data_IF_669491501121
#
_entry.id   IF_669491501121
#
_cell.length_a   1.000
_cell.length_b   1.000
_cell.length_c   1.000
_cell.angle_alpha   90.00
_cell.angle_beta   90.00
_cell.angle_gamma   90.00
#
_symmetry.space_group_name_H-M   'P 1'
#
loop_
_entity.id
_entity.type
_entity.pdbx_description
1 polymer ?
#
# COMPACT_ATOMS: atom_id res chain seq x y z
N UNK A 1 -2.79 16.71 -52.19
CA UNK A 1 -3.50 15.62 -51.72
C UNK A 1 -3.03 15.27 -50.37
N UNK A 2 -3.48 15.53 -49.25
CA UNK A 2 -2.91 15.40 -47.31
C UNK A 2 -3.30 14.12 -46.94
N UNK A 3 -2.23 12.88 -47.26
CA UNK A 3 -2.81 11.89 -46.76
C UNK A 3 -3.02 12.16 -44.57
N UNK A 4 -4.05 12.02 -44.72
CA UNK A 4 -5.10 11.89 -43.27
C UNK A 4 -4.50 10.39 -43.01
N UNK A 5 -3.44 10.51 -41.65
CA UNK A 5 -2.98 9.56 -41.14
C UNK A 5 -4.05 9.18 -40.22
N UNK A 6 -4.88 8.36 -40.23
CA UNK A 6 -5.83 7.57 -39.28
C UNK A 6 -4.84 7.15 -38.17
N UNK A 7 -4.93 7.66 -37.28
CA UNK A 7 -4.37 7.62 -35.78
C UNK A 7 -5.11 6.47 -35.12
N UNK A 8 -5.14 5.13 -35.40
CA UNK A 8 -5.46 3.84 -34.85
C UNK A 8 -5.31 4.06 -33.31
N UNK A 9 -6.51 4.35 -32.61
CA UNK A 9 -6.84 4.69 -30.84
C UNK A 9 -6.65 2.77 -31.12
N UNK A 10 -5.44 2.88 -29.79
CA UNK A 10 -5.17 1.63 -29.25
C UNK A 10 -6.42 1.50 -28.36
N UNK A 11 -7.23 0.33 -28.53
CA UNK A 11 -8.67 -0.01 -27.56
C UNK A 11 -7.74 0.03 -25.87
N UNK A 12 -7.76 0.51 -25.39
CA UNK A 12 -7.27 0.32 -23.86
C UNK A 12 -7.98 -0.89 -23.40
N UNK A 13 -7.56 -2.11 -23.87
CA UNK A 13 -7.68 -3.01 -22.72
C UNK A 13 -8.46 -3.07 -21.33
N UNK A 14 -9.71 -2.97 -21.22
CA UNK A 14 -10.02 -3.08 -19.80
C UNK A 14 -9.53 -3.86 -18.86
N UNK A 15 -8.53 -3.65 -18.20
CA UNK A 15 -8.07 -4.37 -17.14
C UNK A 15 -9.03 -5.34 -16.42
N UNK A 16 -9.32 -6.50 -16.79
CA UNK A 16 -10.40 -6.96 -16.40
C UNK A 16 -9.81 -7.68 -15.22
N UNK A 17 -10.80 -6.88 -13.70
CA UNK A 17 -10.09 -7.07 -12.41
C UNK A 17 -11.23 -8.29 -11.94
N UNK A 18 -11.24 -9.53 -11.65
CA UNK A 18 -11.65 -10.29 -11.08
C UNK A 18 -11.47 -11.21 -10.09
N UNK A 19 -12.64 -11.24 -9.01
CA UNK A 19 -12.12 -12.21 -8.04
C UNK A 19 -12.52 -13.81 -8.79
N UNK A 20 -11.54 -14.60 -8.25
CA UNK A 20 -11.48 -16.08 -8.62
C UNK A 20 -11.81 -16.95 -7.78
N UNK A 21 -12.27 -18.17 -7.38
CA UNK A 21 -12.48 -18.86 -6.49
C UNK A 21 -11.28 -19.46 -5.93
N UNK A 22 -11.20 -19.59 -4.92
CA UNK A 22 -10.02 -20.29 -4.20
C UNK A 22 -10.16 -21.55 -4.51
N UNK A 23 -8.66 -21.58 -4.70
CA UNK A 23 -8.06 -23.27 -5.49
C UNK A 23 -6.70 -23.29 -4.63
N UNK A 24 -6.93 -24.53 -3.75
CA UNK A 24 -5.15 -24.98 -2.92
C UNK A 24 -4.19 -24.93 -3.71
N UNK A 25 -4.61 -25.20 -5.27
CA UNK A 25 -3.35 -25.07 -6.05
C UNK A 25 -2.71 -24.02 -6.74
N UNK A 26 -3.42 -22.55 -6.49
CA UNK A 26 -3.36 -21.64 -6.93
C UNK A 26 -2.16 -20.98 -6.51
N UNK A 27 -0.89 -20.34 -6.91
CA UNK A 27 0.27 -20.10 -5.85
C UNK A 27 -0.20 -17.78 -6.73
N UNK A 28 -0.55 -17.38 -5.84
CA UNK A 28 -0.73 -16.08 -5.92
C UNK A 28 0.73 -15.50 -6.24
N UNK A 29 1.00 -14.54 -6.96
CA UNK A 29 2.18 -13.74 -7.60
C UNK A 29 2.55 -12.51 -7.00
N UNK A 30 1.10 -12.14 -6.12
CA UNK A 30 1.48 -10.99 -4.82
C UNK A 30 0.33 -11.51 -3.67
N UNK A 31 0.54 -11.19 -2.46
CA UNK A 31 0.01 -11.13 -1.56
C UNK A 31 -0.19 -10.20 -0.52
N UNK A 32 -1.11 -9.25 -0.14
CA UNK A 32 -1.27 -8.30 0.37
C UNK A 32 -2.10 -8.47 1.77
N UNK A 33 -1.92 -8.12 2.72
CA UNK A 33 -2.47 -7.73 4.02
C UNK A 33 -3.65 -6.32 4.40
N UNK A 34 -4.90 -6.60 4.06
CA UNK A 34 -5.96 -5.25 4.69
C UNK A 34 -6.30 -5.96 5.74
N UNK A 35 -6.42 -4.99 6.65
CA UNK A 35 -7.42 -5.19 8.15
C UNK A 35 -8.70 -4.37 7.66
N UNK A 36 -9.75 -4.50 8.53
CA UNK A 36 -10.85 -4.33 8.58
C UNK A 36 -10.96 -3.97 9.71
N UNK A 37 -11.88 -2.43 10.45
CA UNK A 37 -11.47 -1.92 11.30
C UNK A 37 -12.68 -1.02 11.55
N UNK A 38 -13.02 -0.50 12.75
CA UNK A 38 -14.15 0.31 12.89
C UNK A 38 -14.95 0.14 14.03
N UNK A 39 -16.06 0.50 14.60
CA UNK A 39 -17.11 0.72 15.51
C UNK A 39 -17.67 -0.95 15.32
N UNK A 40 -18.22 -1.24 16.73
CA UNK A 40 -18.92 -2.88 17.03
C UNK A 40 -20.21 -2.63 15.72
N UNK A 41 -20.78 -3.47 15.40
CA UNK A 41 -21.76 -3.39 14.94
C UNK A 41 -22.14 -2.62 13.09
N UNK A 42 -20.95 -2.00 12.82
CA UNK A 42 -21.16 -1.70 11.53
C UNK A 42 -21.17 -2.39 10.70
N UNK A 43 -20.36 -4.28 10.63
CA UNK A 43 -21.01 -4.86 9.55
C UNK A 43 -19.60 -4.82 8.80
N UNK A 44 -18.08 -5.03 9.53
CA UNK A 44 -17.15 -5.01 9.11
C UNK A 44 -16.99 -6.76 8.77
N UNK A 45 -17.70 -7.45 9.40
CA UNK A 45 -17.79 -9.05 9.11
C UNK A 45 -18.46 -9.27 7.93
N UNK A 46 -19.77 -8.74 8.04
CA UNK A 46 -20.75 -8.98 7.24
C UNK A 46 -19.84 -8.55 5.73
N UNK A 47 -19.05 -7.44 5.52
CA UNK A 47 -18.83 -6.68 4.41
C UNK A 47 -17.38 -8.04 4.05
N UNK A 48 -16.67 -8.53 4.80
CA UNK A 48 -15.86 -8.66 4.39
C UNK A 48 -16.01 -10.71 3.82
N UNK A 49 -16.89 -10.92 4.69
CA UNK A 49 -17.77 -12.59 3.81
C UNK A 49 -18.11 -12.43 2.84
N UNK A 50 -19.51 -11.25 2.62
CA UNK A 50 -19.87 -10.77 1.19
C UNK A 50 -19.15 -10.96 0.28
N UNK A 51 -18.00 -9.69 0.64
CA UNK A 51 -16.66 -9.79 -0.62
C UNK A 51 -15.63 -11.04 -0.86
N UNK A 52 -15.75 -11.71 0.30
CA UNK A 52 -14.97 -13.36 -0.21
C UNK A 52 -15.62 -14.62 -0.53
N UNK A 53 -16.89 -14.65 0.37
CA UNK A 53 -17.59 -16.18 -0.01
C UNK A 53 -19.42 -15.75 -0.18
N UNK A 54 -19.49 -14.18 -0.69
CA UNK A 54 -21.04 -14.33 -1.23
C UNK A 54 -22.13 -14.30 -0.60
N UNK A 55 -21.61 -14.56 1.09
CA UNK A 55 -22.56 -14.80 2.27
C UNK A 55 -22.50 -13.55 2.90
N UNK A 56 -24.02 -13.44 3.67
CA UNK A 56 -24.65 -12.62 4.18
C UNK A 56 -25.64 -13.32 5.19
N UNK A 57 -25.35 -13.74 6.64
CA UNK A 57 -26.57 -14.41 7.11
C UNK A 57 -27.02 -13.50 8.12
N UNK A 58 -27.48 -11.87 8.03
CA UNK A 58 -28.25 -11.18 8.72
C UNK A 58 -28.04 -11.29 10.04
N UNK A 59 -27.53 -12.01 10.87
CA UNK A 59 -27.21 -11.67 12.50
C UNK A 59 -25.97 -13.00 12.16
N UNK A 60 -25.08 -12.14 12.51
CA UNK A 60 -23.54 -12.60 13.10
C UNK A 60 -23.34 -11.71 13.95
N UNK A 61 -23.24 -12.54 15.18
CA UNK A 61 -22.77 -12.54 16.77
C UNK A 61 -21.67 -11.36 16.51
N UNK A 62 -21.42 -10.58 17.42
CA UNK A 62 -20.09 -9.93 17.75
C UNK A 62 -18.63 -10.81 17.44
N UNK A 63 -18.29 -10.54 16.85
CA UNK A 63 -16.97 -11.20 16.27
C UNK A 63 -15.73 -10.88 17.76
N UNK A 64 -15.84 -12.55 18.14
CA UNK A 64 -14.56 -12.75 19.19
C UNK A 64 -12.70 -12.56 18.58
N UNK A 65 -12.46 -11.80 18.96
CA UNK A 65 -10.60 -11.47 18.46
C UNK A 65 -10.63 -10.97 17.05
N UNK A 66 -10.69 -11.27 16.54
CA UNK A 66 -10.17 -11.71 14.78
C UNK A 66 -10.60 -12.77 13.74
N UNK A 67 -10.97 -13.03 12.82
CA UNK A 67 -11.19 -13.44 11.62
C UNK A 67 -10.43 -13.52 10.43
N UNK A 68 -9.57 -14.77 9.93
CA UNK A 68 -8.68 -14.39 8.55
C UNK A 68 -9.72 -15.11 7.60
N UNK A 69 -9.75 -14.13 6.22
CA UNK A 69 -10.06 -14.50 4.91
C UNK A 69 -9.50 -14.49 4.12
N UNK A 70 -9.04 -15.28 3.03
CA UNK A 70 -8.34 -15.07 1.94
C UNK A 70 -9.32 -14.32 0.67
N UNK A 71 -8.76 -13.92 -0.32
CA UNK A 71 -9.89 -13.36 -1.12
C UNK A 71 -8.85 -13.28 -2.37
N UNK A 72 -8.82 -14.31 -3.58
CA UNK A 72 -7.97 -14.62 -4.62
C UNK A 72 -8.82 -13.14 -6.05
N UNK A 73 -7.83 -12.83 -6.56
CA UNK A 73 -8.29 -11.76 -7.34
C UNK A 73 -7.62 -11.81 -8.68
N UNK A 74 -7.75 -11.87 -9.96
CA UNK A 74 -6.72 -11.99 -10.89
C UNK A 74 -7.16 -10.54 -11.43
N UNK A 75 -6.02 -9.97 -11.68
CA UNK A 75 -5.24 -8.59 -12.40
C UNK A 75 -4.56 -8.85 -13.17
N UNK A 76 -4.31 -7.64 -14.05
CA UNK A 76 -3.17 -7.86 -15.44
C UNK A 76 -2.29 -8.84 -15.07
N UNK A 77 -3.27 -10.04 -15.83
CA UNK A 77 -2.50 -11.36 -15.60
C UNK A 77 -1.72 -11.82 -14.29
N UNK A 78 -1.97 -11.16 -13.20
CA UNK A 78 -1.54 -11.88 -12.27
C UNK A 78 -2.79 -12.30 -11.12
N UNK A 79 -2.17 -13.28 -10.06
CA UNK A 79 -2.89 -13.69 -9.10
C UNK A 79 -2.20 -12.98 -7.91
N UNK A 80 -3.18 -12.04 -7.13
CA UNK A 80 -3.58 -11.22 -6.01
C UNK A 80 -3.92 -12.10 -5.02
N UNK A 81 -3.85 -12.30 -3.83
CA UNK A 81 -3.99 -12.79 -3.17
C UNK A 81 -4.46 -11.55 -1.76
N UNK A 82 -5.57 -11.23 -1.43
CA UNK A 82 -6.00 -10.27 -0.29
C UNK A 82 -5.89 -10.81 0.85
N UNK A 83 -4.85 -10.79 2.09
CA UNK A 83 -5.53 -11.30 3.60
C UNK A 83 -6.20 -10.55 4.46
N UNK A 84 -7.31 -10.77 4.37
CA UNK A 84 -8.68 -9.84 4.92
C UNK A 84 -8.52 -10.25 6.49
N UNK A 85 -7.93 -9.23 7.31
CA UNK A 85 -7.86 -9.30 8.69
C UNK A 85 -9.09 -8.78 9.08
N UNK A 86 -10.69 -9.63 9.23
CA UNK A 86 -11.65 -8.89 10.18
C UNK A 86 -11.57 -8.78 11.60
N UNK A 87 -11.31 -7.53 12.38
CA UNK A 87 -11.10 -7.33 13.44
C UNK A 87 -12.62 -7.07 14.37
N UNK A 88 -12.68 -7.25 15.57
CA UNK A 88 -13.99 -7.65 16.77
C UNK A 88 -13.90 -5.83 16.69
N UNK A 89 -14.69 -4.85 16.84
CA UNK A 89 -14.66 -3.37 16.82
C UNK A 89 -15.39 -3.09 18.35
N UNK A 90 -14.67 -3.94 19.50
CA UNK A 90 -15.43 -3.49 21.11
C UNK A 90 -13.61 -2.75 20.93
N UNK A 91 -13.76 -1.75 22.21
CA UNK A 91 -12.87 -1.18 22.47
C UNK A 91 -11.66 -2.24 23.59
N UNK A 92 -12.39 -2.76 24.39
CA UNK A 92 -11.80 -3.62 25.35
C UNK A 92 -10.53 -4.50 24.41
N UNK A 93 -10.37 -4.80 22.99
CA UNK A 93 -9.47 -5.44 21.84
C UNK A 93 -8.75 -4.58 21.33
N UNK A 94 -8.74 -3.24 22.24
CA UNK A 94 -7.18 -2.18 21.29
C UNK A 94 -5.80 -2.64 21.18
N UNK A 95 -5.55 -2.97 22.75
CA UNK A 95 -4.17 -3.13 22.75
C UNK A 95 -3.85 -4.58 21.70
N UNK A 96 -4.97 -5.13 21.26
CA UNK A 96 -4.33 -6.60 20.68
C UNK A 96 -4.00 -5.78 19.06
N UNK A 97 -5.57 -4.97 18.72
CA UNK A 97 -5.48 -4.80 17.36
C UNK A 97 -4.70 -4.03 17.01
N UNK A 98 -3.39 -3.61 17.80
CA UNK A 98 -2.32 -2.84 17.41
C UNK A 98 -1.47 -3.57 15.99
N UNK A 99 -1.38 -5.15 16.99
CA UNK A 99 -0.66 -5.94 16.70
C UNK A 99 -0.80 -6.03 15.28
N UNK A 100 -1.92 -6.21 14.78
CA UNK A 100 -2.37 -6.64 13.37
C UNK A 100 -1.98 -5.32 12.40
N UNK A 101 -2.23 -4.17 12.83
CA UNK A 101 -2.09 -3.24 11.62
C UNK A 101 -0.42 -3.75 11.54
N UNK A 102 0.52 -3.70 12.07
CA UNK A 102 1.87 -4.55 11.60
C UNK A 102 2.05 -5.31 10.31
N UNK A 103 2.44 -4.61 9.42
CA UNK A 103 2.84 -5.41 7.97
C UNK A 103 0.91 -5.36 7.02
N UNK A 104 0.60 -4.34 7.67
CA UNK A 104 -0.34 -3.68 6.67
C UNK A 104 -0.50 -3.22 4.97
N UNK A 105 -0.68 -3.11 4.30
CA UNK A 105 -0.43 -3.04 2.94
C UNK A 105 -2.15 -1.76 3.11
N UNK A 106 -3.10 -2.56 3.54
CA UNK A 106 -4.44 -1.28 3.73
C UNK A 106 -5.37 -1.22 4.87
N UNK A 107 -6.15 -0.45 5.12
CA UNK A 107 -6.59 -0.72 6.15
C UNK A 107 -8.25 -0.16 5.37
N UNK A 108 -9.07 -0.90 5.96
CA UNK A 108 -10.62 -0.49 5.96
C UNK A 108 -11.12 -0.05 7.08
N UNK A 109 -11.59 1.17 7.34
CA UNK A 109 -12.34 1.84 8.18
C UNK A 109 -13.96 1.93 7.82
N UNK A 110 -14.87 0.55 8.21
CA UNK A 110 -15.92 1.42 8.28
C UNK A 110 -17.04 1.80 9.33
N UNK A 111 -18.07 2.18 8.97
CA UNK A 111 -18.64 3.00 9.70
C UNK A 111 -20.15 2.47 9.03
N UNK A 112 -21.67 3.17 9.67
CA UNK A 112 -22.58 2.71 9.32
C UNK A 112 -23.52 4.21 9.23
N UNK A 113 -23.64 4.17 7.51
CA UNK A 113 -24.49 5.28 6.93
C UNK A 113 -25.78 5.22 7.92
N UNK A 114 -26.50 4.82 8.72
CA UNK A 114 -27.47 5.03 9.46
C UNK A 114 -27.01 5.55 11.13
N UNK A 115 -25.74 5.36 11.57
CA UNK A 115 -25.26 5.97 12.69
C UNK A 115 -24.31 6.74 13.04
N UNK A 116 -24.66 7.99 13.24
CA UNK A 116 -23.84 9.18 13.43
C UNK A 116 -22.88 8.94 14.08
N UNK A 117 -22.68 7.80 15.13
CA UNK A 117 -21.69 8.20 15.99
C UNK A 117 -20.73 7.47 15.86
N UNK A 118 -21.11 6.21 14.63
CA UNK A 118 -19.95 5.17 14.49
C UNK A 118 -19.04 6.10 13.06
N UNK A 119 -19.35 7.48 12.84
CA UNK A 119 -18.52 8.03 11.78
C UNK A 119 -18.19 8.94 12.54
N UNK A 120 -18.37 9.92 13.64
CA UNK A 120 -17.37 10.41 14.55
C UNK A 120 -16.47 9.82 15.03
N UNK A 121 -16.25 8.49 15.09
CA UNK A 121 -15.49 7.36 15.65
C UNK A 121 -14.45 7.37 14.63
N UNK A 122 -14.52 7.61 13.38
CA UNK A 122 -13.27 7.23 11.97
C UNK A 122 -12.46 7.85 12.03
N UNK A 123 -12.69 8.97 12.85
CA UNK A 123 -11.08 9.91 13.12
C UNK A 123 -10.38 9.46 14.32
N UNK A 124 -10.97 8.92 15.35
CA UNK A 124 -10.17 8.09 16.28
C UNK A 124 -9.59 6.68 15.66
N UNK A 125 -10.25 5.91 14.81
CA UNK A 125 -9.67 5.09 13.89
C UNK A 125 -8.75 5.23 13.28
N UNK A 126 -8.68 5.81 12.13
CA UNK A 126 -7.85 6.99 11.40
C UNK A 126 -6.72 7.23 11.87
N UNK A 127 -6.58 7.97 12.94
CA UNK A 127 -5.42 8.10 13.67
C UNK A 127 -4.85 7.07 14.65
N UNK A 128 -5.30 5.88 14.61
CA UNK A 128 -4.71 4.96 15.69
C UNK A 128 -4.40 3.62 14.28
N UNK A 129 -4.66 4.08 13.23
CA UNK A 129 -4.15 3.06 11.90
C UNK A 129 -2.60 4.34 11.20
N UNK A 130 -2.92 5.63 11.78
CA UNK A 130 -1.90 5.87 11.34
C UNK A 130 -0.02 6.32 11.93
N UNK A 131 -1.08 5.85 13.36
CA UNK A 131 0.48 5.46 14.40
C UNK A 131 1.05 3.87 14.40
N UNK A 132 0.31 3.42 13.85
CA UNK A 132 0.44 2.07 14.20
C UNK A 132 1.15 1.28 12.56
N UNK A 133 0.23 1.42 11.46
CA UNK A 133 0.43 1.10 10.88
C UNK A 133 1.90 1.71 9.89
N UNK A 134 2.37 0.88 8.51
CA UNK A 134 3.20 1.47 7.85
C UNK A 134 2.87 2.58 7.15
N UNK A 135 3.74 3.46 6.91
CA UNK A 135 3.72 4.67 6.11
C UNK A 135 2.99 4.97 4.85
N UNK A 136 3.36 3.61 4.30
CA UNK A 136 2.71 3.36 2.51
C UNK A 136 1.57 2.93 2.87
N UNK A 137 0.83 2.40 3.75
CA UNK A 137 -0.13 1.70 3.72
C UNK A 137 -1.36 2.41 3.64
N UNK A 138 -2.23 1.86 2.72
CA UNK A 138 -3.47 3.07 2.04
C UNK A 138 -5.07 2.45 2.92
N UNK A 139 -5.52 3.75 3.03
CA UNK A 139 -6.49 4.06 3.94
C UNK A 139 -7.82 4.13 2.77
N UNK A 140 -8.50 3.40 3.51
CA UNK A 140 -10.45 3.43 2.70
C UNK A 140 -11.21 3.23 4.07
N UNK A 141 -11.97 4.19 3.12
CA UNK A 141 -13.20 4.90 4.42
C UNK A 141 -14.36 4.12 3.69
N UNK A 142 -15.20 3.13 4.34
CA UNK A 142 -16.49 2.66 3.95
C UNK A 142 -17.66 2.96 4.61
N UNK A 143 -18.97 3.34 4.21
CA UNK A 143 -20.08 3.70 4.43
C UNK A 143 -21.06 2.65 4.31
N UNK A 144 -20.91 1.46 5.34
CA UNK A 144 -21.93 0.36 5.43
C UNK A 144 -23.46 0.86 5.15
N UNK A 145 -23.86 -0.22 5.34
CA UNK A 145 -25.45 -0.57 5.14
C UNK A 145 -26.28 0.63 4.56
N UNK A 146 -25.68 0.81 3.54
CA UNK A 146 -26.55 1.83 2.18
C UNK A 146 -28.11 0.94 2.11
N UNK A 147 -28.15 0.00 2.34
CA UNK A 147 -29.45 -0.67 2.56
C UNK A 147 -30.48 -0.19 3.88
N UNK A 148 -30.32 0.74 4.37
CA UNK A 148 -30.72 1.87 5.66
C UNK A 148 -30.92 3.04 4.87
N UNK A 149 -31.01 3.51 3.52
CA UNK A 149 -31.13 5.01 2.83
C UNK A 149 -31.73 5.70 3.80
N UNK A 150 -33.10 4.75 4.08
CA UNK A 150 -34.28 5.75 4.59
C UNK A 150 -34.10 6.81 5.70
N UNK A 151 -33.46 6.34 6.54
CA UNK A 151 -33.07 6.51 7.92
C UNK A 151 -31.25 6.56 8.21
N UNK A 152 -30.60 7.33 6.60
CA UNK A 152 -29.07 7.66 6.94
C UNK A 152 -29.23 8.66 8.02
N UNK A 153 -27.94 8.78 8.57
CA UNK A 153 -27.53 9.88 9.41
C UNK A 153 -26.31 10.48 9.05
N UNK A 154 -25.46 10.14 7.74
CA UNK A 154 -24.18 10.41 7.24
C UNK A 154 -24.29 10.75 6.15
N UNK A 155 -24.12 12.20 5.89
CA UNK A 155 -24.20 12.23 4.34
C UNK A 155 -22.95 11.80 3.26
N UNK A 156 -23.15 12.10 1.87
CA UNK A 156 -22.05 11.69 1.06
C UNK A 156 -20.76 12.64 0.75
N UNK A 157 -21.80 14.01 1.19
CA UNK A 157 -21.06 15.42 1.28
C UNK A 157 -19.85 15.16 2.43
N UNK A 158 -20.61 14.93 3.66
CA UNK A 158 -19.72 15.06 4.75
C UNK A 158 -18.65 14.17 4.59
N UNK A 159 -18.90 12.69 4.34
CA UNK A 159 -17.89 11.89 4.34
C UNK A 159 -16.90 12.08 3.13
N UNK A 160 -17.41 12.57 1.70
CA UNK A 160 -16.20 13.17 0.81
C UNK A 160 -15.68 13.97 1.66
N UNK A 161 -16.10 15.02 2.41
CA UNK A 161 -15.35 16.08 2.62
C UNK A 161 -14.25 15.57 4.12
N UNK A 162 -14.91 14.80 4.82
CA UNK A 162 -13.80 14.00 6.01
C UNK A 162 -12.57 13.47 4.89
N UNK A 163 -13.21 12.82 3.89
CA UNK A 163 -11.98 12.15 3.09
C UNK A 163 -10.77 13.04 2.58
N UNK A 164 -11.02 14.30 2.01
CA UNK A 164 -10.26 14.88 1.56
C UNK A 164 -9.07 15.79 2.66
N UNK A 165 -10.21 16.32 4.36
CA UNK A 165 -9.34 16.77 4.90
C UNK A 165 -8.42 15.94 5.46
N UNK A 166 -8.63 14.79 5.73
CA UNK A 166 -7.81 13.41 6.00
C UNK A 166 -6.50 13.14 5.46
N UNK A 167 -6.82 13.20 3.76
CA UNK A 167 -5.95 12.57 2.75
C UNK A 167 -6.34 11.11 2.64
N UNK A 168 -7.42 10.53 2.91
CA UNK A 168 -7.77 9.19 2.60
C UNK A 168 -7.94 8.97 1.29
N UNK A 169 -7.52 7.46 0.81
CA UNK A 169 -7.01 7.17 -0.60
C UNK A 169 -7.94 6.68 -1.07
N UNK A 170 -9.39 6.16 -0.35
CA UNK A 170 -10.28 5.58 -1.36
C UNK A 170 -11.34 5.99 -0.19
N UNK A 171 -12.75 6.16 -0.79
CA UNK A 171 -13.98 6.23 -0.16
C UNK A 171 -14.63 5.37 -1.26
N UNK A 172 -16.09 4.52 -0.74
CA UNK A 172 -17.30 3.76 -0.99
C UNK A 172 -18.52 3.87 0.21
N UNK A 173 -19.25 3.83 -0.52
CA UNK A 173 -20.53 3.65 -0.17
C UNK A 173 -20.95 1.91 0.04
N UNK A 174 -21.43 0.63 0.83
CA UNK A 174 -21.48 -0.20 0.44
C UNK A 174 -22.84 -0.93 1.30
N UNK A 175 -23.33 -1.93 0.73
CA UNK A 175 -24.74 -2.74 1.76
C UNK A 175 -24.10 -4.11 1.32
N UNK A 176 -23.62 -4.57 2.71
CA UNK A 176 -23.14 -5.91 2.47
C UNK A 176 -24.53 -7.01 2.50
N UNK A 177 -25.57 -6.34 3.10
CA UNK A 177 -26.65 -7.11 2.83
C UNK A 177 -27.23 -7.20 1.63
N UNK A 178 -27.31 -6.15 0.53
CA UNK A 178 -27.80 -6.21 -0.97
C UNK A 178 -26.31 -6.53 -1.60
N UNK A 179 -25.07 -6.68 -1.35
CA UNK A 179 -24.58 -6.90 -2.39
C UNK A 179 -23.55 -5.53 -2.91
N UNK A 180 -24.06 -4.67 -2.98
CA UNK A 180 -23.77 -3.40 -3.16
C UNK A 180 -22.30 -2.87 -2.78
N UNK A 181 -21.40 -2.48 -3.89
CA UNK A 181 -19.66 -2.52 -3.60
C UNK A 181 -19.13 -3.23 -3.14
N UNK A 182 -19.32 -4.10 -2.65
CA UNK A 182 -18.87 -5.19 -1.39
C UNK A 182 -17.76 -6.07 -2.31
N UNK A 183 -17.74 -6.32 -3.56
CA UNK A 183 -16.33 -6.85 -3.99
C UNK A 183 -15.93 -5.45 -4.65
N UNK A 184 -16.49 -4.56 -5.10
CA UNK A 184 -15.78 -3.80 -5.67
C UNK A 184 -14.56 -3.26 -4.99
N UNK A 185 -15.11 -2.67 -3.55
CA UNK A 185 -14.28 -2.28 -2.38
C UNK A 185 -12.81 -3.10 -2.86
N UNK A 186 -12.90 -4.21 -2.29
CA UNK A 186 -11.70 -5.21 -2.49
C UNK A 186 -10.75 -5.17 -3.65
N UNK A 187 -11.70 -5.29 -5.16
CA UNK A 187 -10.60 -5.19 -6.22
C UNK A 187 -10.34 -4.23 -6.02
N UNK A 188 -10.90 -2.91 -6.14
CA UNK A 188 -10.09 -1.12 -6.31
C UNK A 188 -8.91 -1.11 -5.26
N UNK A 189 -8.90 -1.50 -4.12
CA UNK A 189 -7.66 -2.46 -3.10
C UNK A 189 -6.60 -2.88 -3.67
N UNK A 190 -6.76 -4.10 -4.33
CA UNK A 190 -5.97 -4.71 -5.15
C UNK A 190 -5.24 -4.29 -6.42
N UNK A 191 -5.84 -3.12 -7.05
CA UNK A 191 -5.39 -2.62 -8.12
C UNK A 191 -4.60 -1.45 -7.78
N UNK A 192 -5.05 -0.63 -6.21
CA UNK A 192 -4.02 0.43 -6.28
C UNK A 192 -2.82 -0.20 -5.12
N UNK A 193 -2.86 -1.05 -4.56
CA UNK A 193 -1.53 -2.25 -4.00
C UNK A 193 -0.66 -2.49 -4.99
N UNK A 194 -1.14 -3.18 -6.39
CA UNK A 194 -0.69 -3.58 -7.30
C UNK A 194 -0.30 -2.20 -8.22
N UNK A 195 -0.84 -1.61 -8.59
CA UNK A 195 0.21 -0.35 -9.33
C UNK A 195 0.92 0.35 -8.15
N UNK A 196 1.04 0.47 -7.17
CA UNK A 196 1.82 1.12 -5.93
C UNK A 196 3.16 0.56 -6.24
N UNK A 197 3.02 -1.06 -6.02
CA UNK A 197 4.12 -1.95 -5.84
C UNK A 197 4.83 -1.78 -6.92
N UNK A 198 4.33 -2.34 -8.67
CA UNK A 198 4.49 -1.52 -9.51
C UNK A 198 5.79 -0.79 -10.21
N UNK A 199 5.38 0.72 -9.29
CA UNK A 199 5.54 2.02 -9.39
C UNK A 199 7.14 2.25 -8.75
N UNK A 200 7.13 1.01 -7.77
CA UNK A 200 8.08 1.72 -6.38
C UNK A 200 9.51 0.26 -6.73
N UNK A 201 9.17 -0.92 -7.59
CA UNK A 201 9.97 -1.40 -8.61
C UNK A 201 10.72 -0.45 -9.92
N UNK A 202 9.88 -0.34 -10.56
CA UNK A 202 10.45 1.03 -11.38
C UNK A 202 11.44 1.74 -10.87
N UNK A 203 10.74 2.65 -9.61
CA UNK A 203 11.82 3.64 -9.44
C UNK A 203 12.77 2.88 -8.72
N UNK A 204 13.25 1.81 -8.28
CA UNK A 204 14.51 1.62 -7.91
C UNK A 204 15.67 0.98 -9.02
N UNK A 205 14.88 0.77 -9.69
CA UNK A 205 15.74 0.18 -10.97
C UNK A 205 16.45 1.43 -11.82
N UNK A 206 15.48 2.23 -11.80
CA UNK A 206 15.68 3.82 -12.53
C UNK A 206 16.79 4.50 -11.42
N UNK A 207 16.89 4.15 -10.65
CA UNK A 207 17.40 4.61 -9.19
C UNK A 207 19.33 3.80 -9.39
N UNK A 208 19.12 2.23 -9.09
CA UNK A 208 19.92 1.66 -9.41
C UNK A 208 20.96 1.76 -10.63
N UNK A 209 20.28 2.26 -12.00
CA UNK A 209 20.64 2.13 -13.43
C UNK A 209 21.60 3.95 -13.27
N UNK A 210 20.76 4.44 -12.42
CA UNK A 210 21.48 5.89 -12.01
C UNK A 210 22.64 5.79 -11.32
N UNK A 211 22.99 4.79 -10.34
CA UNK A 211 23.53 4.64 -9.64
C UNK A 211 24.85 3.82 -10.33
N UNK A 212 24.70 3.04 -11.22
CA UNK A 212 25.33 2.22 -12.19
C UNK A 212 26.19 3.37 -13.28
N UNK A 213 25.59 4.19 -13.64
CA UNK A 213 25.89 5.13 -14.46
C UNK A 213 26.98 6.04 -13.97
N UNK A 214 26.53 6.41 -12.97
CA UNK A 214 27.29 7.34 -12.10
C UNK A 214 28.83 6.83 -11.78
N UNK A 215 28.92 5.33 -11.01
CA UNK A 215 29.87 4.41 -10.82
C UNK A 215 30.51 4.79 -12.23
N UNK A 216 30.21 4.36 -13.49
CA UNK A 216 31.20 4.26 -14.61
C UNK A 216 31.76 5.57 -14.99
N UNK A 217 31.05 6.86 -14.28
CA UNK A 217 31.41 8.15 -14.77
C UNK A 217 32.60 8.58 -14.03
N UNK A 218 32.40 7.77 -12.62
CA UNK A 218 33.81 8.23 -11.84
C UNK A 218 35.03 7.47 -12.22
N UNK A 219 34.90 6.27 -12.41
CA UNK A 219 35.91 5.68 -13.21
C UNK A 219 36.25 6.33 -14.32
N UNK A 220 36.26 7.10 -14.91
CA UNK A 220 36.64 7.93 -16.19
C UNK A 220 37.32 8.79 -15.67
N UNK A 221 37.89 9.37 -14.41
CA UNK A 221 38.97 10.47 -13.91
C UNK A 221 40.19 10.10 -14.97
N UNK A 222 40.06 10.94 -15.99
CA UNK A 222 41.45 10.84 -16.74
C UNK A 222 42.46 11.72 -15.59
N UNK A 223 43.42 11.67 -15.31
CA UNK A 223 44.17 12.17 -14.53
C UNK A 223 45.58 13.14 -15.84
N UNK A 224 45.07 13.78 -15.69
CA UNK A 224 45.81 15.03 -16.61
C UNK A 224 46.59 15.37 -16.25
N UNK A 225 48.11 14.94 -16.37
CA UNK A 225 49.43 15.61 -16.15
C UNK A 225 49.86 16.16 -17.34
N UNK A 226 49.95 17.58 -17.10
CA UNK A 226 50.89 18.81 -17.88
C UNK A 226 51.48 17.92 -18.73
N UNK A 227 51.65 18.71 -20.46
CA UNK A 227 52.28 18.49 -21.51
C UNK A 227 52.83 17.02 -21.62
N UNK A 228 52.41 16.85 -22.71
CA UNK A 228 52.75 15.43 -23.72
C UNK A 228 53.18 14.27 -23.27
N UNK A 229 52.32 13.63 -23.23
CA UNK A 229 52.27 11.98 -23.89
C UNK A 229 51.07 10.94 -23.66
N UNK A 230 49.87 10.74 -24.48
CA UNK A 230 48.81 9.93 -24.51
C UNK A 230 49.41 8.76 -24.34
N UNK A 231 49.65 7.84 -23.23
CA UNK A 231 49.31 6.67 -23.24
C UNK A 231 47.97 5.90 -22.93
N UNK A 232 47.70 5.32 -23.65
CA UNK A 232 46.35 4.43 -23.15
C UNK A 232 46.45 3.49 -22.04
N UNK A 233 45.89 3.32 -21.34
CA UNK A 233 45.53 2.37 -20.18
C UNK A 233 45.36 0.75 -20.59
N UNK A 234 45.84 -0.02 -20.57
CA UNK A 234 45.73 -1.20 -20.88
C UNK A 234 44.78 -1.84 -19.74
N UNK A 235 43.87 -2.77 -20.14
CA UNK A 235 43.04 -3.59 -19.26
C UNK A 235 43.53 -4.60 -18.64
N UNK A 236 44.79 -4.66 -17.64
CA UNK A 236 44.82 -6.32 -16.95
C UNK A 236 43.87 -5.93 -15.28
N UNK A 237 43.71 -6.85 -15.13
CA UNK A 237 42.88 -7.50 -13.98
C UNK A 237 44.45 -7.69 -13.11
N UNK A 238 44.64 -7.02 -12.09
CA UNK A 238 45.11 -7.63 -10.49
C UNK A 238 45.03 -7.02 -9.09
N UNK A 239 44.95 -7.60 -8.21
CA UNK A 239 44.45 -7.25 -6.73
C UNK A 239 45.95 -5.89 -6.57
N UNK A 240 45.33 -5.38 -5.63
CA UNK A 240 46.53 -5.01 -4.45
C UNK A 240 47.16 -3.74 -4.53
N UNK A 241 47.05 -2.66 -4.69
CA UNK A 241 47.66 -1.25 -4.21
C UNK A 241 47.23 -0.91 -2.85
N UNK A 242 47.50 -0.88 -1.96
CA UNK A 242 47.41 -0.06 -0.65
C UNK A 242 48.13 1.12 -1.03
N UNK A 243 47.78 2.00 -1.07
CA UNK A 243 48.05 3.61 -1.11
C UNK A 243 48.13 4.38 0.12
N UNK A 244 49.38 3.95 0.78
CA UNK A 244 49.17 5.02 2.26
C UNK A 244 49.00 6.89 1.88
N UNK A 245 48.06 7.16 1.84
CA UNK A 245 47.60 8.63 2.55
C UNK A 245 48.88 8.82 3.64
N UNK A 246 49.58 9.93 3.48
CA UNK A 246 50.48 10.21 4.85
C UNK A 246 49.47 11.65 4.85
N UNK A 247 49.03 12.30 5.81
CA UNK A 247 48.34 13.43 6.43
C UNK A 247 49.26 14.57 6.45
N UNK A 248 49.80 15.66 5.78
CA UNK A 248 50.76 16.18 6.68
C UNK A 248 50.84 17.42 7.63
N UNK A 249 49.38 17.38 8.11
CA UNK A 249 48.90 18.27 9.40
C UNK A 249 49.15 17.32 10.66
N UNK A 250 49.54 16.71 11.29
CA UNK A 250 49.76 16.26 12.48
C UNK A 250 51.62 16.49 13.53
N UNK A 251 51.60 17.58 13.46
CA UNK A 251 52.69 18.24 14.78
C UNK A 251 51.97 18.99 15.43
N UNK A 252 51.41 19.28 16.05
CA UNK A 252 52.22 20.01 17.81
C UNK A 252 51.03 19.88 19.12
N UNK A 253 52.31 19.09 20.14
CA UNK A 253 51.81 18.47 21.36
C UNK A 253 51.20 20.14 22.01
N UNK A 254 50.31 19.27 22.84
CA UNK A 254 50.74 19.82 24.26
C UNK A 254 49.69 19.05 25.47
N UNK A 255 50.04 18.36 26.17
CA UNK A 255 50.25 17.41 27.81
C UNK A 255 49.28 18.59 28.52
N UNK A 256 48.57 18.03 29.13
CA UNK A 256 48.19 18.88 30.59
C UNK A 256 47.65 17.72 31.16
N UNK A 257 48.33 17.37 32.44
CA UNK A 257 47.29 16.46 33.37
C UNK A 257 46.97 17.28 34.33
N UNK A 258 45.49 16.53 34.61
CA UNK A 258 45.42 16.47 36.35
C UNK A 258 44.05 17.58 36.49
N UNK A 259 43.10 17.25 36.31
CA UNK A 259 42.13 17.35 37.61
C UNK A 259 40.66 16.53 37.30
#
# INVERSE_FOLDING_TARGET
>A
MAEQKIIEKEEIEDDECKIIPQDPKLQPSYTFKVIVIGDSGVGKTCLSLRAAKDIYTGTNPSTIGFEFLGLYIKYDNHIILLQIWDTCGQEAYHSLISKFYKNSNACIIVYSIADKLTFEHVDMWFNEMKNNAPKDSKSILVGNKLDLGDIRQVSKEEALKFKFDKGIDLIFESSAKHGDNSQEIFKEIAKILYKNLIKSHQGREFENEKKKKNKTLKNKVYVTYGDNDKIPASNDDDDNIKLGVTNPYEDQGRSCNKC
#
